data_IF_944687311509
#
_entry.id   IF_944687311509
#
_cell.length_a   1.000
_cell.length_b   1.000
_cell.length_c   1.000
_cell.angle_alpha   90.00
_cell.angle_beta   90.00
_cell.angle_gamma   90.00
#
_symmetry.space_group_name_H-M   'P 1'
#
loop_
_entity.id
_entity.type
_entity.pdbx_description
1 polymer ?
#
# COMPACT_ATOMS: atom_id res chain seq x y z
N UNK A 1 -25.41 -20.52 6.81
CA UNK A 1 -24.54 -20.08 5.61
C UNK A 1 -25.12 -18.30 6.27
N UNK A 2 -24.35 -17.68 6.49
CA UNK A 2 -23.32 -17.62 6.84
C UNK A 2 -22.31 -16.94 7.86
N UNK A 3 -21.79 -17.06 8.94
CA UNK A 3 -20.62 -16.19 9.48
C UNK A 3 -19.37 -16.56 9.43
N UNK A 4 -19.30 -15.37 7.81
CA UNK A 4 -17.94 -14.92 7.65
C UNK A 4 -17.55 -13.93 8.19
N UNK A 5 -16.30 -14.02 9.77
CA UNK A 5 -16.47 -13.18 9.70
C UNK A 5 -15.27 -12.58 9.39
N UNK A 6 -15.68 -10.61 8.99
CA UNK A 6 -14.89 -9.82 7.90
C UNK A 6 -13.52 -9.44 8.62
N UNK A 7 -12.94 -10.47 9.96
CA UNK A 7 -11.64 -10.43 10.36
C UNK A 7 -11.12 -11.87 9.64
N UNK A 8 -11.46 -12.70 9.25
CA UNK A 8 -10.32 -13.64 8.58
C UNK A 8 -9.11 -13.09 7.57
N UNK A 9 -8.57 -13.70 8.00
CA UNK A 9 -7.10 -13.47 6.56
C UNK A 9 -7.19 -14.81 6.09
N UNK A 10 -6.42 -14.59 4.69
CA UNK A 10 -5.97 -16.05 4.11
C UNK A 10 -4.42 -16.42 4.49
N UNK A 11 -4.22 -17.45 4.00
CA UNK A 11 -3.00 -17.84 4.57
C UNK A 11 -1.61 -17.00 4.20
N UNK A 12 -2.01 -16.51 2.86
CA UNK A 12 -0.86 -15.09 2.85
C UNK A 12 -1.33 -14.15 3.50
N UNK A 13 -1.99 -14.08 4.72
CA UNK A 13 -2.82 -12.91 5.53
C UNK A 13 -2.87 -11.54 4.98
N UNK A 14 -3.61 -11.88 3.67
CA UNK A 14 -4.39 -10.76 2.96
C UNK A 14 -5.69 -11.05 3.77
N UNK A 15 -6.70 -9.83 3.73
CA UNK A 15 -7.85 -10.16 4.41
C UNK A 15 -8.97 -10.47 3.49
N UNK A 16 -9.51 -11.32 3.72
CA UNK A 16 -10.47 -12.01 2.92
C UNK A 16 -11.80 -11.19 3.22
N UNK A 17 -12.40 -11.06 1.60
CA UNK A 17 -13.43 -10.71 1.25
C UNK A 17 -14.62 -10.97 1.24
N UNK A 18 -15.55 -10.38 1.41
CA UNK A 18 -17.27 -11.09 1.23
C UNK A 18 -17.19 -12.31 0.55
N UNK A 19 -16.55 -12.46 -0.92
CA UNK A 19 -16.42 -13.39 -1.74
C UNK A 19 -15.49 -14.75 -1.01
N UNK A 20 -15.02 -14.18 0.14
CA UNK A 20 -14.29 -15.49 0.51
C UNK A 20 -12.61 -15.63 -0.09
N UNK A 21 -12.28 -14.64 -1.13
CA UNK A 21 -10.73 -14.36 -1.26
C UNK A 21 -10.20 -13.01 -1.23
N UNK A 22 -9.03 -12.74 -1.64
CA UNK A 22 -8.12 -11.69 -0.88
C UNK A 22 -8.48 -10.19 -2.56
N UNK A 23 -7.70 -9.51 -1.94
CA UNK A 23 -7.33 -8.60 -2.83
C UNK A 23 -6.48 -8.81 -3.94
N UNK A 24 -6.49 -8.70 -5.09
CA UNK A 24 -5.79 -9.74 -6.24
C UNK A 24 -4.12 -8.82 -5.83
N UNK A 25 -4.44 -7.42 -5.85
CA UNK A 25 -3.21 -6.64 -6.13
C UNK A 25 -2.55 -7.48 -4.43
N UNK A 26 -3.08 -7.19 -3.56
CA UNK A 26 -2.01 -7.67 -2.18
C UNK A 26 -1.55 -9.05 -2.70
N UNK A 27 -2.34 -9.61 -2.70
CA UNK A 27 -2.17 -11.35 -3.04
C UNK A 27 -0.99 -11.37 -4.17
N UNK A 28 -0.98 -10.80 -5.36
CA UNK A 28 -0.08 -10.98 -6.07
C UNK A 28 1.45 -9.90 -5.50
N UNK A 29 1.40 -8.87 -4.67
CA UNK A 29 2.12 -8.48 -3.52
C UNK A 29 3.05 -9.67 -2.95
N UNK A 30 2.75 -10.06 -2.10
CA UNK A 30 2.81 -11.14 -1.23
C UNK A 30 3.13 -12.40 -1.88
N UNK A 31 2.80 -13.18 -2.94
CA UNK A 31 2.97 -13.72 -3.50
C UNK A 31 4.25 -13.78 -4.16
N UNK A 32 4.38 -13.01 -4.88
CA UNK A 32 5.90 -12.55 -5.65
C UNK A 32 7.07 -11.91 -5.01
N UNK A 33 6.80 -11.30 -4.05
CA UNK A 33 7.67 -10.58 -3.21
C UNK A 33 7.87 -11.40 -1.75
N UNK A 34 6.59 -12.10 -1.47
CA UNK A 34 7.19 -12.76 -0.05
C UNK A 34 7.32 -11.78 0.90
N UNK A 35 7.62 -12.75 1.92
CA UNK A 35 8.35 -11.84 3.54
C UNK A 35 9.33 -11.20 3.44
N UNK A 36 9.82 -11.10 2.59
CA UNK A 36 10.74 -9.75 1.81
C UNK A 36 10.62 -8.15 1.86
N UNK A 37 9.55 -8.13 1.98
CA UNK A 37 8.54 -7.17 1.52
C UNK A 37 7.17 -6.45 3.10
N UNK A 38 7.13 -5.26 3.23
CA UNK A 38 6.11 -6.12 5.00
C UNK A 38 5.06 -4.79 4.14
N UNK A 39 3.80 -5.37 3.44
CA UNK A 39 3.40 -4.94 3.12
C UNK A 39 2.19 -4.93 3.92
N UNK A 40 1.11 -3.98 4.88
CA UNK A 40 0.38 -3.34 5.84
C UNK A 40 -1.41 -3.38 5.12
N UNK A 41 -2.04 -3.96 5.69
CA UNK A 41 -3.50 -3.33 5.14
C UNK A 41 -3.76 -2.88 6.13
N UNK A 42 -3.98 -1.02 6.09
CA UNK A 42 -4.17 0.18 6.63
C UNK A 42 -6.07 0.31 7.10
N UNK A 43 -6.57 -0.36 5.76
CA UNK A 43 -8.36 -0.15 6.45
C UNK A 43 -8.91 -1.21 7.19
N UNK A 44 -8.74 -2.13 7.86
CA UNK A 44 -8.39 -3.25 8.61
C UNK A 44 -8.68 -2.23 9.88
N UNK A 45 -7.83 -1.35 10.24
CA UNK A 45 -7.31 -0.58 11.56
C UNK A 45 -8.12 0.93 11.76
N UNK A 46 -8.14 1.68 10.73
CA UNK A 46 -7.28 2.74 10.60
C UNK A 46 -9.12 2.74 9.74
N UNK A 47 -9.21 2.43 8.54
CA UNK A 47 -10.70 2.44 7.85
C UNK A 47 -12.11 2.51 8.90
N UNK A 48 -12.14 1.14 9.36
CA UNK A 48 -12.66 1.24 9.97
C UNK A 48 -13.51 2.03 11.06
N UNK A 49 -12.06 2.33 11.72
CA UNK A 49 -12.02 3.50 13.12
C UNK A 49 -12.67 4.83 12.49
N UNK A 50 -12.21 5.37 11.90
CA UNK A 50 -12.48 6.65 11.46
C UNK A 50 -13.11 6.84 9.93
N UNK A 51 -13.59 6.15 9.30
CA UNK A 51 -14.52 6.26 8.01
C UNK A 51 -15.41 5.21 7.90
N UNK A 52 -15.97 4.34 8.97
CA UNK A 52 -17.01 3.34 9.02
C UNK A 52 -16.94 2.07 8.06
N UNK A 53 -17.54 1.20 8.13
CA UNK A 53 -17.65 0.01 7.59
C UNK A 53 -17.75 0.42 5.64
N UNK A 54 -17.83 1.51 5.32
CA UNK A 54 -18.16 1.91 3.88
C UNK A 54 -16.66 1.74 2.71
N UNK A 55 -15.94 0.84 3.27
CA UNK A 55 -14.55 1.27 3.00
C UNK A 55 -14.79 0.03 1.09
N UNK A 56 -15.35 0.53 0.56
CA UNK A 56 -14.61 -0.02 -0.76
C UNK A 56 -13.14 0.24 -0.94
N UNK A 57 -12.47 1.31 -0.28
CA UNK A 57 -10.96 2.12 0.05
C UNK A 57 -10.25 0.64 0.76
N UNK A 58 -9.46 0.13 -0.01
CA UNK A 58 -8.46 -0.71 0.19
C UNK A 58 -6.88 -0.30 0.44
N UNK A 59 -6.33 0.25 1.58
CA UNK A 59 -5.33 1.00 1.57
C UNK A 59 -4.06 0.23 1.89
N UNK A 60 -3.54 0.14 1.28
CA UNK A 60 -2.51 -0.70 1.65
C UNK A 60 -0.96 -0.07 1.55
N UNK A 61 -0.43 -0.23 2.85
CA UNK A 61 1.06 0.35 3.18
C UNK A 61 2.47 -0.24 2.75
N UNK A 62 3.32 0.11 2.50
CA UNK A 62 4.36 -1.04 2.05
C UNK A 62 5.66 -0.70 3.17
N UNK A 63 6.00 -0.94 4.45
CA UNK A 63 7.24 -0.11 5.26
C UNK A 63 8.38 -0.81 4.52
N UNK A 64 9.82 -0.53 5.19
CA UNK A 64 10.88 -0.82 5.48
C UNK A 64 11.17 -0.92 6.84
N UNK A 65 11.05 -1.93 7.89
CA UNK A 65 11.28 -2.04 9.06
C UNK A 65 12.77 -2.77 9.29
N UNK A 66 13.50 -1.95 10.65
CA UNK A 66 14.77 -2.47 10.65
C UNK A 66 15.09 -4.13 10.74
N UNK A 67 14.51 -4.43 11.54
CA UNK A 67 14.32 -6.37 11.83
C UNK A 67 13.04 -6.72 10.77
N UNK A 68 13.38 -7.37 10.32
CA UNK A 68 12.49 -7.98 9.06
C UNK A 68 12.06 -9.61 9.61
N UNK A 69 13.03 -10.36 10.06
CA UNK A 69 12.84 -11.76 10.95
C UNK A 69 12.44 -11.22 12.08
N UNK A 70 11.78 -10.56 12.93
CA UNK A 70 11.19 -9.83 14.19
C UNK A 70 10.39 -8.82 13.54
N UNK A 71 10.13 -8.60 12.65
CA UNK A 71 8.63 -7.42 12.26
C UNK A 71 7.67 -7.64 12.94
N UNK A 72 7.08 -8.59 13.60
CA UNK A 72 5.92 -9.46 13.98
C UNK A 72 6.40 -8.67 15.77
N UNK A 73 7.22 -8.30 16.47
CA UNK A 73 7.24 -7.65 17.37
C UNK A 73 7.24 -6.25 17.61
N UNK A 74 7.75 -5.36 18.53
CA UNK A 74 7.96 -4.17 18.54
C UNK A 74 9.04 -3.56 17.77
N UNK A 75 8.76 -3.28 16.16
CA UNK A 75 9.83 -2.46 15.25
C UNK A 75 10.61 -1.79 16.29
N UNK A 76 11.42 -1.02 16.36
CA UNK A 76 11.51 -0.31 16.85
C UNK A 76 11.83 1.12 15.78
N UNK A 77 12.57 1.22 14.43
CA UNK A 77 12.69 2.02 13.56
C UNK A 77 11.88 1.41 12.27
N UNK A 78 11.44 1.96 11.63
CA UNK A 78 10.93 1.79 10.02
C UNK A 78 10.76 2.95 9.22
N UNK A 79 10.06 2.86 8.13
CA UNK A 79 10.47 4.01 7.03
C UNK A 79 9.32 3.56 6.14
N UNK A 80 8.54 4.41 5.74
CA UNK A 80 7.22 4.29 4.82
C UNK A 80 7.91 4.03 3.25
N UNK A 81 7.69 3.51 2.13
CA UNK A 81 7.87 3.13 0.86
C UNK A 81 6.86 4.03 0.14
N UNK A 82 5.85 3.25 0.26
CA UNK A 82 4.82 3.93 -0.44
C UNK A 82 3.23 3.30 -0.01
N UNK A 83 2.43 4.48 0.12
CA UNK A 83 0.57 4.12 0.20
C UNK A 83 -0.08 3.89 -1.06
N UNK A 84 -0.55 2.41 -1.48
CA UNK A 84 -1.34 2.09 -2.63
C UNK A 84 -2.90 2.49 -2.21
N UNK A 85 -4.15 3.57 -2.64
CA UNK A 85 -5.14 3.33 -2.90
C UNK A 85 -5.79 2.22 -3.82
N UNK A 86 -6.42 1.51 -3.17
CA UNK A 86 -6.85 -0.03 -4.36
C UNK A 86 -8.39 0.34 -5.12
N UNK A 87 -8.58 0.46 -6.00
CA UNK A 87 -10.06 0.84 -7.05
C UNK A 87 -10.10 0.03 -7.63
N UNK A 88 -11.77 -0.72 -7.47
CA UNK A 88 -12.36 -1.24 -8.70
C UNK A 88 -12.23 -0.46 -10.15
N UNK A 89 -12.63 0.96 -10.14
CA UNK A 89 -12.19 2.10 -12.08
C UNK A 89 -11.53 3.18 -11.68
N UNK A 90 -11.24 3.77 -12.52
CA UNK A 90 -10.53 4.52 -12.93
C UNK A 90 -11.69 5.96 -12.01
N UNK A 91 -13.05 6.09 -12.40
CA UNK A 91 -13.75 6.73 -11.93
C UNK A 91 -14.22 6.74 -10.23
N UNK A 92 -14.03 5.55 -9.73
CA UNK A 92 -13.79 5.15 -8.09
C UNK A 92 -12.99 6.09 -7.58
N UNK A 93 -11.88 5.80 -8.21
CA UNK A 93 -10.70 6.08 -7.59
C UNK A 93 -10.87 8.14 -7.33
N UNK A 94 -11.14 9.03 -8.03
CA UNK A 94 -11.33 10.40 -8.74
C UNK A 94 -12.73 10.55 -8.08
N UNK A 95 -13.29 9.90 -7.41
CA UNK A 95 -14.77 10.38 -7.12
C UNK A 95 -15.23 11.22 -6.52
N UNK A 96 -15.58 12.16 -6.06
CA UNK A 96 -15.46 13.25 -5.22
C UNK A 96 -15.54 12.95 -3.06
N UNK A 97 -16.80 11.92 -3.12
CA UNK A 97 -16.73 10.76 -1.49
C UNK A 97 -15.23 10.20 -1.01
N UNK A 98 -14.49 9.92 -2.48
CA UNK A 98 -13.24 9.42 -2.31
C UNK A 98 -12.09 9.99 -1.39
N UNK A 99 -12.51 11.22 -1.17
CA UNK A 99 -11.46 12.26 -0.90
C UNK A 99 -11.01 12.11 0.40
N UNK A 100 -11.68 11.97 1.31
CA UNK A 100 -11.41 11.86 3.01
C UNK A 100 -10.57 11.00 3.12
N UNK A 101 -10.41 9.53 2.95
CA UNK A 101 -9.47 8.83 3.08
C UNK A 101 -8.34 9.07 2.46
N UNK A 102 -8.31 9.19 0.76
CA UNK A 102 -7.11 9.49 0.29
C UNK A 102 -6.30 11.06 1.07
N UNK A 103 -7.15 12.18 1.49
CA UNK A 103 -6.43 12.96 2.39
C UNK A 103 -6.14 13.04 3.75
N UNK A 104 -6.66 11.91 4.42
CA UNK A 104 -5.86 11.33 5.13
C UNK A 104 -4.18 10.48 5.11
N UNK A 105 -4.46 9.85 4.22
CA UNK A 105 -3.06 9.13 3.85
C UNK A 105 -1.92 9.68 3.03
N UNK A 106 -2.50 11.28 2.22
CA UNK A 106 -1.93 11.89 2.00
C UNK A 106 -1.28 12.76 3.07
N UNK A 107 -1.40 13.02 4.16
CA UNK A 107 -1.35 13.38 5.46
C UNK A 107 -0.32 12.74 6.15
N UNK A 108 -0.42 11.33 6.00
CA UNK A 108 0.53 10.62 6.79
C UNK A 108 1.77 10.33 5.77
N UNK A 109 1.42 10.79 4.62
CA UNK A 109 2.69 10.20 3.99
C UNK A 109 3.42 11.72 3.70
N UNK A 110 2.63 13.00 4.11
CA UNK A 110 3.58 14.50 4.47
C UNK A 110 4.51 14.18 5.64
N UNK A 111 3.69 13.56 6.79
CA UNK A 111 4.80 13.23 8.37
C UNK A 111 5.47 12.60 8.05
N UNK A 112 5.73 11.44 6.89
CA UNK A 112 6.80 10.43 6.86
C UNK A 112 8.00 11.63 6.34
N UNK A 113 7.67 11.70 4.95
CA UNK A 113 8.34 13.00 3.91
C UNK A 113 8.97 13.79 5.28
N UNK A 114 8.52 14.40 6.24
CA UNK A 114 9.79 15.17 6.99
C UNK A 114 10.60 14.68 7.83
N UNK A 115 10.43 13.20 8.28
CA UNK A 115 10.68 12.31 8.95
C UNK A 115 12.19 11.65 8.63
N UNK A 116 12.33 11.00 7.31
CA UNK A 116 12.90 10.60 6.65
C UNK A 116 13.53 11.17 5.62
N UNK A 117 14.79 10.53 4.67
CA UNK A 117 15.36 11.50 3.88
C UNK A 117 14.73 11.41 2.28
N UNK A 118 14.12 10.59 1.82
CA UNK A 118 13.26 10.35 0.87
C UNK A 118 11.24 10.74 1.16
N UNK A 119 11.01 11.14 0.70
CA UNK A 119 9.52 11.16 0.46
C UNK A 119 9.09 10.21 0.24
N UNK A 120 7.68 9.25 0.82
CA UNK A 120 7.03 8.13 0.41
C UNK A 120 5.83 8.71 -0.50
N UNK A 121 5.41 7.72 -1.58
CA UNK A 121 4.96 7.65 -2.83
C UNK A 121 3.66 7.06 -2.29
N UNK A 122 2.61 7.90 -2.93
CA UNK A 122 1.45 7.82 -2.74
C UNK A 122 0.85 6.92 -4.29
N UNK A 123 0.48 6.01 -4.56
CA UNK A 123 -0.64 5.96 -5.60
C UNK A 123 -1.93 5.06 -5.54
N UNK A 124 -3.01 5.61 -6.71
CA UNK A 124 -3.93 4.95 -7.08
C UNK A 124 -3.99 3.82 -8.08
N UNK A 125 -3.87 2.42 -7.60
CA UNK A 125 -3.74 1.31 -7.83
C UNK A 125 -5.22 0.96 -8.74
N UNK A 126 -5.74 1.05 -9.87
CA UNK A 126 -6.77 0.74 -10.54
C UNK A 126 -6.93 -0.49 -11.40
N UNK A 127 -8.33 -0.85 -11.23
CA UNK A 127 -8.31 -2.24 -11.86
C UNK A 127 -9.14 -3.50 -11.12
N UNK A 128 -9.17 -4.74 -11.87
CA UNK A 128 -10.19 -5.85 -11.51
C UNK A 128 -9.01 -6.75 -10.50
N UNK A 129 -9.53 -8.26 -10.48
CA UNK A 129 -8.92 -8.96 -9.26
C UNK A 129 -7.03 -9.33 -10.07
N UNK A 130 -7.40 -9.43 -11.51
CA UNK A 130 -6.21 -9.67 -12.22
C UNK A 130 -5.96 -8.60 -12.57
N UNK A 131 -4.05 -8.88 -13.20
CA UNK A 131 -4.00 -7.67 -14.10
C UNK A 131 -5.13 -7.68 -15.58
N UNK A 132 -4.99 -6.44 -16.45
CA UNK A 132 -4.07 -5.42 -16.19
C UNK A 132 -4.33 -4.28 -15.07
N UNK A 133 -3.39 -3.67 -14.43
CA UNK A 133 -3.92 -2.79 -13.31
C UNK A 133 -3.08 -1.78 -13.90
N UNK A 134 -3.81 -0.08 -13.26
CA UNK A 134 -3.57 1.45 -13.59
C UNK A 134 -2.73 1.54 -12.27
N UNK A 135 -1.62 1.86 -12.75
CA UNK A 135 -0.99 3.08 -11.57
C UNK A 135 -0.92 4.40 -11.74
N UNK A 136 -1.70 5.23 -10.53
CA UNK A 136 -1.59 6.64 -11.26
C UNK A 136 -1.72 7.51 -9.81
N UNK A 137 0.00 7.78 -9.93
CA UNK A 137 0.80 8.48 -8.79
C UNK A 137 0.43 9.73 -8.59
N UNK A 138 0.25 10.34 -7.03
CA UNK A 138 -0.48 11.71 -6.59
C UNK A 138 0.93 12.46 -6.01
N UNK A 139 0.78 13.30 -6.42
CA UNK A 139 1.84 14.22 -5.29
C UNK A 139 1.53 14.35 -3.96
N UNK A 140 1.83 14.00 -2.72
CA UNK A 140 1.91 14.09 -1.67
C UNK A 140 1.61 15.37 -1.08
N UNK A 141 2.22 16.04 -1.61
CA UNK A 141 1.72 17.79 -0.93
C UNK A 141 0.94 17.96 -1.66
N UNK A 142 0.22 17.89 -3.27
CA UNK A 142 -0.94 18.79 -3.75
C UNK A 142 -1.84 17.70 -3.71
N UNK A 143 -1.97 16.32 -3.54
CA UNK A 143 -2.90 15.66 -4.00
C UNK A 143 -3.57 15.49 -5.44
N UNK A 144 -2.44 16.07 -6.46
CA UNK A 144 -2.66 16.43 -7.78
C UNK A 144 -1.87 14.84 -8.08
N UNK A 145 -2.55 14.33 -9.49
CA UNK A 145 -1.78 13.75 -10.33
C UNK A 145 -0.04 14.31 -10.84
N UNK A 146 0.58 12.99 -10.63
CA UNK A 146 2.14 13.03 -11.49
C UNK A 146 2.67 12.17 -12.14
N UNK A 147 3.54 12.18 -13.44
CA UNK A 147 3.79 11.78 -14.32
C UNK A 147 2.35 11.04 -15.22
N UNK A 148 2.22 10.07 -15.95
CA UNK A 148 1.70 9.46 -16.76
C UNK A 148 1.18 7.93 -16.02
N UNK A 149 -0.05 7.68 -16.29
CA UNK A 149 -0.38 6.51 -15.78
C UNK A 149 0.54 5.54 -16.31
N UNK A 150 0.47 4.42 -15.17
CA UNK A 150 1.53 3.08 -15.48
C UNK A 150 0.96 2.02 -15.24
N UNK A 151 0.36 1.27 -16.84
CA UNK A 151 -0.38 0.02 -17.43
C UNK A 151 0.60 -0.84 -16.80
N UNK A 152 -0.04 -2.35 -15.79
CA UNK A 152 0.88 -3.18 -15.39
C UNK A 152 -0.06 -4.17 -15.91
N UNK A 153 0.41 -5.09 -16.09
CA UNK A 153 -0.23 -6.15 -17.16
C UNK A 153 0.80 -7.19 -16.66
N UNK A 154 1.39 -7.47 -15.82
CA UNK A 154 2.27 -8.52 -14.75
C UNK A 154 1.48 -8.74 -13.89
N UNK A 155 2.15 -9.91 -12.77
CA UNK A 155 1.84 -10.08 -11.68
C UNK A 155 3.11 -9.98 -10.93
N UNK A 156 4.46 -9.78 -11.99
CA UNK A 156 6.05 -10.13 -11.35
C UNK A 156 6.02 -8.40 -10.49
N UNK A 157 5.61 -8.23 -9.40
CA UNK A 157 5.40 -7.53 -8.90
C UNK A 157 7.38 -6.92 -8.76
N UNK A 158 8.25 -7.41 -8.60
CA UNK A 158 9.99 -7.15 -8.61
C UNK A 158 9.73 -6.36 -9.74
N UNK A 159 9.12 -6.42 -11.38
CA UNK A 159 9.23 -5.62 -12.24
C UNK A 159 8.55 -4.19 -12.24
N UNK A 160 7.49 -4.26 -11.69
CA UNK A 160 6.45 -3.09 -10.72
C UNK A 160 6.79 -2.43 -10.06
N UNK A 161 7.57 -2.93 -9.32
CA UNK A 161 8.35 -1.82 -7.98
C UNK A 161 9.69 -1.46 -8.79
N UNK A 162 10.38 -1.69 -9.58
CA UNK A 162 11.55 -1.23 -10.22
C UNK A 162 11.14 -0.43 -11.50
N UNK A 163 9.75 -0.91 -12.07
CA UNK A 163 9.42 0.50 -13.03
C UNK A 163 8.82 1.81 -12.63
N UNK A 164 8.20 1.43 -11.34
CA UNK A 164 7.92 2.97 -10.13
C UNK A 164 8.56 3.06 -9.43
N UNK A 165 9.93 2.32 -9.68
CA UNK A 165 11.39 3.13 -8.81
C UNK A 165 11.02 3.02 -7.05
N UNK A 166 10.17 1.78 -6.57
CA UNK A 166 9.85 1.85 -5.05
C UNK A 166 11.41 0.64 -5.10
N UNK A 167 11.84 0.24 -5.45
CA UNK A 167 13.44 -0.94 -5.47
C UNK A 167 14.41 0.08 -4.75
N UNK A 168 14.86 1.36 -5.61
CA UNK A 168 15.68 2.20 -5.43
C UNK A 168 15.24 3.20 -4.10
N UNK A 169 13.73 3.55 -3.69
CA UNK A 169 13.37 4.57 -2.73
C UNK A 169 14.04 3.38 -1.62
N UNK A 170 13.21 1.97 -1.26
CA UNK A 170 13.65 1.29 -0.52
C UNK A 170 14.96 0.79 -0.12
N UNK A 171 15.84 0.31 -1.02
CA UNK A 171 17.54 0.07 -0.98
C UNK A 171 18.13 1.51 -0.12
N UNK A 172 17.67 3.19 -0.44
CA UNK A 172 18.07 4.53 -0.04
C UNK A 172 17.49 3.94 1.39
N UNK A 173 16.44 4.22 1.75
CA UNK A 173 15.67 4.31 3.02
C UNK A 173 16.37 3.10 3.95
N UNK A 174 16.63 1.80 3.91
CA UNK A 174 17.27 0.74 4.40
C UNK A 174 18.35 1.43 5.15
N UNK A 175 19.24 1.72 3.63
CA UNK A 175 20.76 2.10 4.31
C UNK A 175 21.11 3.74 4.98
N UNK A 176 19.99 4.34 4.67
CA UNK A 176 20.01 5.26 5.87
C UNK A 176 19.71 4.77 7.64
N UNK A 177 18.63 4.16 7.38
CA UNK A 177 18.17 3.40 8.68
C UNK A 177 19.18 2.34 9.52
N UNK A 178 20.20 1.82 9.01
CA UNK A 178 21.31 1.23 8.93
C UNK A 178 22.20 1.93 9.39
N UNK A 179 22.20 3.20 8.99
CA UNK A 179 23.37 4.34 9.38
C UNK A 179 22.79 4.98 10.85
N UNK A 180 21.60 4.74 11.13
CA UNK A 180 20.99 5.26 12.48
C UNK A 180 21.46 4.50 13.77
N UNK A 181 22.36 3.19 13.50
CA UNK A 181 22.60 2.13 13.71
C UNK A 181 23.83 2.94 14.86
N UNK A 182 24.72 2.83 14.00
CA UNK A 182 25.59 3.66 13.93
C UNK A 182 26.32 5.01 14.98
#
# INVERSE_FOLDING_TARGET
MHDAHPESRLDNHVRRRMDGQGDGWANAHREALGNKYFLQDEDACVGMMFFGTRTENRIFTEWEPDDYENRENLIRRFALIATFDRKSTYEAAFALDNTVSTAWYLANCRKWAKDQPKAPRFFYVIGGKEPPWELVELDINTGTRIGGNQMIDTTNMTEVWDAVGLTELRCSLRQRMDEWIT
#
